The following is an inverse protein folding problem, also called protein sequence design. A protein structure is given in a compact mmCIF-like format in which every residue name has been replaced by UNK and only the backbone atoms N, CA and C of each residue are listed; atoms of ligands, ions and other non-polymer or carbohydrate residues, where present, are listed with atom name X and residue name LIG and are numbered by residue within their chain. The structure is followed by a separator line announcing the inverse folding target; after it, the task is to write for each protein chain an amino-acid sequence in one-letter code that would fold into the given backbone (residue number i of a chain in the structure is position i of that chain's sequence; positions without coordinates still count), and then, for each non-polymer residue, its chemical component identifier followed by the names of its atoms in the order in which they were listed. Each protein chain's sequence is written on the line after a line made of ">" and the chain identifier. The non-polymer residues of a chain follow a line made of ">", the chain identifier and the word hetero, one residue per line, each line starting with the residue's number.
data_IF_452152589781
#
_entry.id   IF_452152589781
#
_cell.length_a   1.000
_cell.length_b   1.000
_cell.length_c   1.000
_cell.angle_alpha   90.00
_cell.angle_beta   90.00
_cell.angle_gamma   90.00
#
_symmetry.space_group_name_H-M   'P 1'
#
loop_
_entity.id
_entity.type
_entity.pdbx_description
1 polymer ?
#
# COMPACT_ATOMS: atom_id res chain seq x y z
N UNK A 1 -48.84 28.01 -36.01
CA UNK A 1 -47.54 29.25 -34.71
C UNK A 1 -47.24 27.75 -33.83
N UNK A 2 -45.84 27.87 -34.16
CA UNK A 2 -45.41 26.82 -33.48
C UNK A 2 -44.41 27.55 -32.23
N UNK A 3 -44.54 26.41 -31.23
CA UNK A 3 -44.03 27.12 -30.05
C UNK A 3 -41.88 27.58 -30.62
N UNK A 4 -41.10 28.18 -30.04
CA UNK A 4 -40.22 28.47 -29.94
C UNK A 4 -39.00 27.90 -29.21
N UNK A 5 -38.29 27.00 -29.58
CA UNK A 5 -37.04 25.80 -28.70
C UNK A 5 -36.50 26.99 -27.84
N UNK A 6 -35.97 26.88 -26.74
CA UNK A 6 -34.93 27.60 -26.00
C UNK A 6 -33.75 27.28 -26.25
N UNK A 7 -32.98 28.11 -26.72
CA UNK A 7 -31.20 27.66 -27.19
C UNK A 7 -30.68 27.85 -25.77
N UNK A 8 -30.15 26.63 -25.42
CA UNK A 8 -29.40 26.33 -24.01
C UNK A 8 -28.10 27.72 -24.14
N UNK A 9 -27.90 28.32 -23.83
CA UNK A 9 -26.66 28.78 -23.32
C UNK A 9 -25.67 28.18 -23.24
N UNK A 10 -24.17 28.78 -23.89
CA UNK A 10 -23.02 27.51 -23.57
C UNK A 10 -22.81 28.36 -21.98
N UNK A 11 -22.47 27.44 -21.22
CA UNK A 11 -21.43 27.33 -20.14
C UNK A 11 -20.31 28.28 -20.17
N UNK A 12 -20.47 29.41 -18.89
CA UNK A 12 -18.99 30.29 -19.10
C UNK A 12 -17.90 29.40 -18.99
N UNK A 13 -17.31 29.81 -19.85
CA UNK A 13 -15.58 29.24 -19.96
C UNK A 13 -14.64 29.65 -18.46
N UNK A 14 -14.70 28.40 -17.72
CA UNK A 14 -13.43 28.90 -16.57
C UNK A 14 -12.12 29.66 -16.56
N UNK A 15 -12.75 30.71 -15.66
CA UNK A 15 -11.76 32.03 -15.91
C UNK A 15 -9.90 31.84 -16.03
N UNK A 16 -9.37 30.28 -16.23
CA UNK A 16 -8.18 30.17 -16.30
C UNK A 16 -7.81 28.94 -17.27
N UNK A 17 -7.69 29.10 -18.73
CA UNK A 17 -7.24 28.11 -19.61
C UNK A 17 -6.07 27.22 -19.41
N UNK A 18 -6.07 27.26 -18.10
CA UNK A 18 -4.81 25.26 -18.00
C UNK A 18 -6.18 24.67 -17.96
N UNK A 19 -5.48 23.31 -18.51
CA UNK A 19 -5.99 21.87 -18.15
C UNK A 19 -5.78 21.91 -16.81
N UNK A 20 -6.93 21.46 -16.08
CA UNK A 20 -6.74 20.66 -14.70
C UNK A 20 -5.63 19.60 -15.62
N UNK A 21 -4.82 19.16 -14.82
CA UNK A 21 -4.03 17.60 -14.53
C UNK A 21 -5.04 16.73 -14.44
N UNK A 22 -4.89 15.87 -15.35
CA UNK A 22 -6.05 14.52 -15.18
C UNK A 22 -5.83 14.22 -13.59
N UNK A 23 -7.08 14.14 -13.50
CA UNK A 23 -7.50 14.07 -12.13
C UNK A 23 -6.95 12.23 -11.22
N UNK A 24 -6.74 11.38 -12.83
CA UNK A 24 -6.71 10.06 -12.17
C UNK A 24 -5.01 10.32 -12.08
N UNK A 25 -4.21 10.68 -13.17
CA UNK A 25 -2.79 11.05 -13.19
C UNK A 25 -2.68 11.19 -11.65
N UNK A 26 -3.45 12.70 -10.94
CA UNK A 26 -2.77 13.16 -9.90
C UNK A 26 -3.24 11.84 -8.72
N UNK A 27 -3.91 11.84 -8.73
CA UNK A 27 -4.43 10.60 -7.90
C UNK A 27 -3.45 9.61 -7.72
N UNK A 28 -3.22 8.43 -8.94
CA UNK A 28 -2.43 7.54 -9.36
C UNK A 28 -0.80 8.11 -8.47
N UNK A 29 -0.09 9.35 -8.97
CA UNK A 29 0.93 10.09 -8.41
C UNK A 29 0.64 9.62 -6.87
N UNK A 30 0.03 10.22 -5.91
CA UNK A 30 -0.17 10.40 -5.14
C UNK A 30 -0.23 9.64 -4.07
N UNK A 31 -1.19 8.03 -4.43
CA UNK A 31 -1.21 6.99 -4.48
C UNK A 31 -0.23 6.26 -3.84
N UNK A 32 0.54 6.06 -5.49
CA UNK A 32 1.74 5.57 -5.60
C UNK A 32 3.35 6.00 -4.46
N UNK A 33 2.81 6.91 -4.18
CA UNK A 33 4.15 7.41 -3.90
C UNK A 33 3.60 7.60 -2.38
N UNK A 34 2.69 7.38 -1.58
CA UNK A 34 2.48 7.01 -0.31
C UNK A 34 2.80 5.64 0.15
N UNK A 35 2.40 4.81 -1.33
CA UNK A 35 2.68 3.49 -0.76
C UNK A 35 4.00 3.03 -0.72
N UNK A 36 5.14 3.85 -1.54
CA UNK A 36 6.03 3.79 -1.80
C UNK A 36 7.12 4.02 -0.78
N UNK A 37 6.35 5.38 0.07
CA UNK A 37 6.71 6.16 1.41
C UNK A 37 6.65 5.24 2.79
N UNK A 38 5.49 4.71 2.62
CA UNK A 38 5.25 3.48 3.50
C UNK A 38 6.52 2.39 3.54
N UNK A 39 6.70 1.93 2.35
CA UNK A 39 7.23 0.81 2.24
C UNK A 39 8.90 1.01 2.62
N UNK A 40 9.52 2.16 2.20
CA UNK A 40 10.97 2.70 2.54
C UNK A 40 10.92 2.88 3.86
N UNK A 41 9.78 3.95 4.99
CA UNK A 41 9.60 4.27 6.17
C UNK A 41 9.54 2.87 6.65
N UNK A 42 9.07 1.21 6.76
CA UNK A 42 8.53 0.34 6.99
C UNK A 42 10.17 -0.05 7.45
N UNK A 43 10.57 -0.18 6.01
CA UNK A 43 12.50 -0.89 5.69
C UNK A 43 13.44 -0.49 6.45
N UNK A 44 13.20 1.08 7.15
CA UNK A 44 14.55 1.62 7.82
C UNK A 44 14.07 1.50 9.07
N UNK A 45 12.59 1.80 9.62
CA UNK A 45 12.47 1.31 10.86
C UNK A 45 12.93 -0.57 11.07
N UNK A 46 12.67 -1.37 10.00
CA UNK A 46 13.16 -2.91 10.43
C UNK A 46 14.91 -2.91 10.49
N UNK A 47 15.86 -2.23 10.03
CA UNK A 47 17.07 -1.98 9.79
C UNK A 47 17.64 -1.39 11.12
N UNK A 48 16.58 -0.19 11.71
CA UNK A 48 17.29 0.29 13.07
C UNK A 48 17.37 -0.81 13.87
N UNK A 49 16.26 -2.05 13.71
CA UNK A 49 16.37 -3.12 15.03
C UNK A 49 17.53 -4.47 15.10
N UNK A 50 18.08 -3.98 13.88
CA UNK A 50 19.15 -4.75 13.55
C UNK A 50 20.15 -5.66 14.65
N UNK A 51 20.77 -4.55 16.05
CA UNK A 51 21.23 -5.06 16.46
C UNK A 51 20.33 -6.17 17.84
N UNK A 52 19.51 -5.91 17.53
CA UNK A 52 18.28 -6.45 18.89
C UNK A 52 17.36 -7.69 17.64
N UNK A 53 18.00 -8.21 16.41
CA UNK A 53 16.80 -9.13 15.99
C UNK A 53 18.19 -10.28 15.96
N UNK A 54 17.87 -11.44 15.89
CA UNK A 54 18.72 -12.99 15.42
C UNK A 54 19.10 -13.32 14.33
N UNK A 55 20.41 -13.34 14.06
CA UNK A 55 20.46 -13.94 12.49
C UNK A 55 20.85 -15.07 12.43
N UNK A 56 20.13 -15.90 11.83
CA UNK A 56 19.13 -15.46 10.62
C UNK A 56 18.00 -14.73 11.44
N UNK A 57 16.45 -14.06 10.86
CA UNK A 57 15.26 -13.87 11.16
C UNK A 57 14.29 -15.29 10.87
N UNK A 58 13.60 -15.49 11.28
CA UNK A 58 12.05 -15.85 11.11
C UNK A 58 11.08 -15.11 10.04
N UNK A 59 11.10 -15.35 8.74
CA UNK A 59 9.96 -14.77 7.61
C UNK A 59 8.72 -15.94 7.07
N UNK A 60 9.16 -16.94 7.68
CA UNK A 60 7.97 -17.89 7.59
C UNK A 60 7.55 -19.16 8.68
N UNK A 61 6.38 -19.06 8.47
CA UNK A 61 6.15 -19.95 9.47
C UNK A 61 5.10 -21.27 9.06
N UNK A 62 4.92 -22.10 9.63
CA UNK A 62 4.16 -23.57 9.54
C UNK A 62 3.34 -23.98 10.88
N UNK A 63 3.35 -24.94 10.25
CA UNK A 63 1.74 -25.37 11.34
C UNK A 63 2.50 -25.65 13.21
N UNK A 64 3.93 -25.78 12.64
CA UNK A 64 4.76 -26.04 13.86
C UNK A 64 5.49 -24.94 14.67
N UNK A 65 5.78 -24.03 13.93
CA UNK A 65 6.14 -22.68 14.63
C UNK A 65 6.77 -21.85 12.83
N UNK A 66 7.99 -21.03 13.80
CA UNK A 66 8.97 -20.98 12.52
C UNK A 66 9.75 -21.84 11.69
N UNK A 67 9.55 -21.60 10.52
CA UNK A 67 9.90 -22.82 9.12
C UNK A 67 10.83 -22.16 8.47
N UNK A 68 11.01 -20.92 8.45
CA UNK A 68 11.85 -20.33 7.05
C UNK A 68 12.37 -19.02 7.70
N UNK A 69 13.64 -19.33 7.32
CA UNK A 69 14.56 -18.29 8.00
C UNK A 69 15.37 -17.31 6.73
N UNK A 70 15.98 -16.17 6.72
CA UNK A 70 16.76 -15.42 6.40
C UNK A 70 17.93 -14.08 6.95
N UNK A 71 18.33 -13.87 5.70
CA UNK A 71 19.21 -12.95 6.48
C UNK A 71 18.51 -11.49 6.53
N UNK A 72 18.44 -10.70 7.59
CA UNK A 72 17.59 -9.63 7.84
C UNK A 72 17.52 -8.50 6.79
N UNK A 73 18.81 -8.37 5.84
CA UNK A 73 18.82 -7.52 4.71
C UNK A 73 17.83 -8.24 3.73
N UNK A 74 17.99 -9.60 3.59
CA UNK A 74 17.18 -10.54 2.42
C UNK A 74 15.52 -10.11 2.78
N UNK A 75 15.18 -10.19 3.96
CA UNK A 75 13.90 -10.17 4.46
C UNK A 75 13.54 -8.70 3.98
N UNK A 76 14.01 -7.64 4.63
CA UNK A 76 13.67 -6.20 4.22
C UNK A 76 14.03 -5.73 2.48
N UNK A 77 15.15 -6.70 2.33
CA UNK A 77 14.88 -6.47 0.74
C UNK A 77 14.00 -6.94 -0.26
N UNK A 78 13.38 -7.84 0.04
CA UNK A 78 12.32 -9.18 -0.10
C UNK A 78 10.96 -8.25 -0.20
N UNK A 79 10.55 -7.85 1.07
CA UNK A 79 9.41 -7.48 1.17
C UNK A 79 9.35 -5.34 1.07
N UNK A 80 10.38 -5.24 0.66
CA UNK A 80 10.56 -3.88 0.02
C UNK A 80 10.57 -3.63 -1.25
N UNK A 81 11.03 -4.59 -2.02
CA UNK A 81 11.14 -4.70 -3.45
C UNK A 81 9.49 -5.19 -3.55
N UNK A 82 8.47 -6.03 -3.15
CA UNK A 82 7.93 -6.49 -3.66
C UNK A 82 6.80 -5.06 -2.96
N UNK A 83 7.09 -4.45 -2.15
CA UNK A 83 6.16 -3.37 -1.63
C UNK A 83 5.73 -2.24 -2.79
N UNK A 84 7.11 -1.75 -2.98
CA UNK A 84 7.38 -0.81 -4.40
C UNK A 84 6.76 -1.38 -5.71
N UNK A 85 7.10 -2.33 -5.97
CA UNK A 85 6.35 -2.92 -7.24
C UNK A 85 4.95 -2.87 -7.67
N UNK A 86 4.37 -3.33 -6.19
CA UNK A 86 2.79 -3.25 -6.01
C UNK A 86 2.09 -1.93 -6.10
N UNK A 87 2.90 -1.05 -4.79
CA UNK A 87 3.09 0.39 -5.02
C UNK A 87 2.84 0.93 -6.30
N UNK A 88 3.89 0.90 -7.63
CA UNK A 88 3.75 0.87 -8.93
C UNK A 88 3.14 0.44 -9.54
N UNK A 89 2.74 -0.35 -9.72
CA UNK A 89 2.05 -1.36 -10.39
C UNK A 89 0.66 -0.66 -10.56
N UNK A 90 -0.13 -0.46 -9.47
CA UNK A 90 -1.45 -0.31 -8.97
C UNK A 90 -1.60 1.27 -9.06
N UNK A 91 -0.74 1.76 -8.79
CA UNK A 91 -0.34 3.60 -9.46
C UNK A 91 -0.91 3.16 -10.93
N UNK A 92 0.15 2.61 -11.61
CA UNK A 92 0.15 2.68 -12.73
C UNK A 92 -1.43 1.91 -13.63
N UNK A 93 -2.09 0.94 -12.87
CA UNK A 93 -3.07 0.24 -13.20
C UNK A 93 -4.61 1.51 -13.62
N UNK A 94 -4.14 2.57 -12.18
CA UNK A 94 -5.19 3.58 -11.42
C UNK A 94 -4.71 5.13 -12.79
N UNK A 95 -3.52 5.11 -13.70
CA UNK A 95 -3.56 6.46 -14.48
C UNK A 95 -3.64 5.64 -15.80
N UNK A 96 -3.66 4.61 -16.24
CA UNK A 96 -3.43 3.99 -17.56
C UNK A 96 -5.18 3.28 -18.21
N UNK A 97 -5.24 2.18 -16.40
CA UNK A 97 -6.44 1.29 -17.05
C UNK A 97 -7.63 1.17 -16.20
N UNK A 98 -7.65 2.28 -15.78
CA UNK A 98 -8.72 2.79 -14.76
C UNK A 98 -10.30 3.56 -15.30
N UNK A 99 -10.24 2.69 -16.45
CA UNK A 99 -11.80 3.16 -17.26
C UNK A 99 -13.01 2.95 -16.59
N UNK A 100 -12.98 2.47 -15.58
CA UNK A 100 -14.36 3.06 -14.39
C UNK A 100 -14.06 3.61 -13.52
N UNK A 101 -14.65 4.22 -12.47
CA UNK A 101 -14.25 4.91 -11.26
C UNK A 101 -14.43 3.71 -10.21
N UNK A 102 -14.88 2.85 -10.17
CA UNK A 102 -15.25 1.30 -9.43
C UNK A 102 -13.51 1.16 -9.88
N UNK A 103 -12.92 0.50 -10.76
CA UNK A 103 -11.60 0.32 -11.01
C UNK A 103 -11.04 1.29 -10.26
N UNK A 104 -10.60 2.69 -10.80
CA UNK A 104 -9.68 3.35 -9.87
C UNK A 104 -9.88 3.58 -8.43
N UNK A 105 -10.71 3.36 -7.76
CA UNK A 105 -11.58 3.22 -6.53
C UNK A 105 -10.64 1.82 -6.35
N UNK A 106 -10.47 0.65 -6.75
CA UNK A 106 -10.53 -0.05 -6.06
C UNK A 106 -8.65 -0.35 -6.22
N UNK A 107 -8.28 0.19 -7.18
CA UNK A 107 -6.52 0.34 -7.70
C UNK A 107 -6.30 0.84 -6.91
N UNK A 108 -6.56 2.31 -6.59
CA UNK A 108 -6.02 3.40 -5.84
C UNK A 108 -5.74 2.84 -3.97
N UNK A 109 -7.19 2.06 -3.97
CA UNK A 109 -7.15 1.71 -2.46
C UNK A 109 -5.91 0.03 -2.22
N UNK A 110 -5.86 -0.24 -3.15
CA UNK A 110 -4.46 -1.39 -3.27
C UNK A 110 -3.15 -0.67 -3.53
N UNK A 111 -3.21 0.52 -3.70
CA UNK A 111 -1.45 0.80 -4.24
C UNK A 111 -1.07 1.30 -2.99
N UNK A 112 -1.95 1.75 -1.77
CA UNK A 112 -1.79 2.01 -0.71
C UNK A 112 -1.67 0.84 0.32
N UNK A 113 -3.04 0.36 0.13
CA UNK A 113 -3.42 -0.68 1.87
C UNK A 113 -2.40 -1.89 1.71
N UNK A 114 -1.88 -2.03 0.41
CA UNK A 114 -1.21 -3.40 0.36
C UNK A 114 0.42 -3.28 0.83
N UNK A 115 0.71 -2.33 0.63
CA UNK A 115 1.70 -1.97 0.95
C UNK A 115 1.82 -0.92 3.22
N UNK A 116 0.93 -1.38 3.20
CA UNK A 116 0.35 -0.60 4.82
C UNK A 116 0.39 -2.49 5.35
N UNK A 117 0.07 -3.20 4.47
CA UNK A 117 -0.20 -4.52 5.15
C UNK A 117 1.02 -4.85 5.51
N UNK A 118 1.84 -5.25 4.02
CA UNK A 118 3.10 -5.66 4.30
C UNK A 118 4.60 -5.15 5.16
N UNK A 119 4.03 -3.97 5.10
CA UNK A 119 4.85 -3.20 6.47
C UNK A 119 4.55 -3.51 7.83
N UNK A 120 3.21 -3.86 8.17
CA UNK A 120 2.58 -4.08 9.07
C UNK A 120 3.10 -5.66 9.34
N UNK A 121 3.15 -6.21 8.69
CA UNK A 121 3.39 -7.87 8.31
C UNK A 121 5.11 -7.56 8.67
N UNK A 122 5.96 -7.09 8.26
CA UNK A 122 7.04 -7.26 8.28
C UNK A 122 7.67 -7.00 9.50
N UNK A 123 7.35 -5.17 9.80
CA UNK A 123 7.51 -5.06 11.37
C UNK A 123 7.07 -5.56 12.45
N UNK A 124 5.82 -6.19 12.44
CA UNK A 124 5.22 -7.16 13.46
C UNK A 124 6.28 -8.14 13.55
N UNK A 125 6.08 -9.13 12.71
CA UNK A 125 6.97 -10.20 12.30
C UNK A 125 8.46 -9.79 13.20
N UNK A 126 9.02 -9.20 12.40
CA UNK A 126 10.56 -9.06 13.49
C UNK A 126 10.45 -8.39 14.91
N UNK A 127 9.13 -8.05 14.83
CA UNK A 127 9.30 -7.13 16.73
C UNK A 127 9.21 -8.45 17.30
N UNK A 128 8.36 -9.26 17.09
CA UNK A 128 7.98 -10.34 18.02
C UNK A 128 9.27 -11.51 18.01
N UNK A 129 10.36 -11.11 17.35
CA UNK A 129 11.79 -12.00 17.37
C UNK A 129 12.85 -10.47 18.23
N UNK A 130 12.49 -9.28 18.61
CA UNK A 130 13.46 -9.04 19.64
C UNK A 130 13.93 -9.50 20.45
N UNK A 131 15.29 -9.52 21.14
CA UNK A 131 15.59 -9.82 22.21
C UNK A 131 16.15 -11.57 22.38
N UNK A 132 15.68 -11.99 21.17
CA UNK A 132 15.64 -13.48 20.98
C UNK A 132 17.44 -13.95 20.77
N UNK A 133 17.82 -14.81 21.18
CA UNK A 133 19.19 -15.44 20.59
C UNK A 133 19.42 -16.16 19.55
N UNK A 134 18.02 -16.72 19.43
CA UNK A 134 17.56 -17.81 18.07
C UNK A 134 16.29 -17.10 17.43
N UNK A 135 15.90 -17.41 16.43
CA UNK A 135 14.96 -17.18 15.76
C UNK A 135 13.71 -18.40 15.83
N UNK A 136 14.60 -19.22 16.27
CA UNK A 136 13.53 -21.01 16.23
C UNK A 136 12.85 -20.72 17.79
N UNK A 137 13.16 -19.73 18.54
CA UNK A 137 12.40 -19.92 19.66
C UNK A 137 11.36 -18.57 19.51
N UNK A 138 10.87 -18.23 18.40
CA UNK A 138 9.58 -17.29 18.09
C UNK A 138 8.32 -17.88 18.10
N UNK A 139 7.71 -17.26 18.88
CA UNK A 139 6.10 -17.90 18.78
C UNK A 139 5.25 -17.54 17.33
N UNK A 140 4.02 -18.05 17.24
CA UNK A 140 3.46 -17.76 16.17
C UNK A 140 3.16 -16.36 15.76
N UNK A 141 2.79 -16.47 14.45
CA UNK A 141 2.90 -15.01 13.88
C UNK A 141 1.41 -14.80 13.55
N UNK A 142 0.44 -15.52 14.02
CA UNK A 142 -1.17 -15.29 13.38
C UNK A 142 -1.75 -14.00 14.27
N UNK A 143 -1.63 -13.06 15.34
CA UNK A 143 -1.94 -12.35 15.55
C UNK A 143 -1.20 -10.96 14.57
N UNK A 144 -0.02 -11.33 14.01
CA UNK A 144 0.37 -9.76 13.30
C UNK A 144 -0.04 -10.30 11.95
N UNK A 145 -0.73 -11.42 11.86
CA UNK A 145 -1.35 -11.28 10.38
C UNK A 145 -2.46 -10.63 10.26
N UNK A 146 -2.69 -11.02 11.37
CA UNK A 146 -4.48 -10.69 12.00
C UNK A 146 -4.27 -8.88 11.65
N UNK A 147 -3.46 -8.62 12.18
CA UNK A 147 -3.81 -6.89 12.20
C UNK A 147 -3.08 -6.61 11.08
N UNK A 148 -2.15 -7.15 10.74
CA UNK A 148 -1.87 -6.72 9.36
C UNK A 148 -2.60 -6.62 7.97
N UNK A 149 -3.66 -7.93 8.34
CA UNK A 149 -4.61 -7.47 7.24
C UNK A 149 -5.56 -6.48 7.94
N UNK A 150 -5.93 -6.17 8.64
CA UNK A 150 -7.12 -5.46 9.39
C UNK A 150 -6.27 -3.59 9.03
N UNK A 151 -5.24 -3.75 9.14
CA UNK A 151 -4.48 -2.40 8.74
C UNK A 151 -4.51 -2.05 7.47
N UNK A 152 -4.27 -3.19 6.13
CA UNK A 152 -4.14 -2.95 5.06
C UNK A 152 -5.74 -2.79 4.46
N UNK A 153 -6.66 -3.67 4.82
CA UNK A 153 -8.42 -3.30 4.52
C UNK A 153 -8.64 -2.40 5.12
N UNK A 154 -8.56 -1.84 6.12
CA UNK A 154 -8.99 -0.34 6.59
C UNK A 154 -8.34 0.95 5.82
N UNK A 155 -6.98 0.92 4.88
CA UNK A 155 -5.96 1.90 4.45
C UNK A 155 -6.60 1.64 3.28
N UNK A 156 -7.18 0.43 2.55
CA UNK A 156 -7.43 0.32 1.24
C UNK A 156 -9.26 1.04 0.92
N UNK A 157 -9.47 0.76 1.81
CA UNK A 157 -11.27 1.09 2.18
C UNK A 157 -11.28 2.25 2.26
N UNK A 158 -10.57 3.31 3.08
CA UNK A 158 -10.23 4.58 2.96
C UNK A 158 -9.56 5.52 1.77
N UNK A 159 -8.91 5.03 1.11
CA UNK A 159 -7.90 5.53 -0.26
C UNK A 159 -9.05 5.12 -1.39
N UNK A 160 -9.84 4.09 -1.30
CA UNK A 160 -10.73 3.94 -2.23
C UNK A 160 -12.41 4.73 -2.07
N UNK A 161 -12.51 5.39 -0.73
CA UNK A 161 -13.76 5.99 -0.60
C UNK A 161 -13.35 7.50 -1.58
N UNK A 162 -12.79 8.19 -2.20
CA UNK A 162 -13.08 9.37 -2.40
C UNK A 162 -14.33 9.79 -2.87
N UNK A 163 -14.81 11.16 -2.32
CA UNK A 163 -16.26 12.04 -1.66
C UNK A 163 -16.97 12.38 -2.84
N UNK A 164 -16.86 12.07 -3.94
CA UNK A 164 -17.08 12.19 -5.50
C UNK A 164 -18.32 12.10 -6.18
N UNK A 165 -19.25 11.79 -4.93
CA UNK A 165 -20.10 11.42 -5.47
C UNK A 165 -21.63 12.11 -4.69
#
# INVERSE_FOLDING_TARGET
>A
MTPATPRRSPGRPTEDGRPRPDDHRTLALLVGAAGAVVTVVAALVALSWSAELPDPVAIHWGTGGADGFASLGAAVAGSTALGLLTSAGFAAMTAFLGRSAANRRVAAGVAVGLPVMLAVLTLGSLWIQRGLADAHDVGGVSAVTAVALGAGLLVASRSGADPGD
#
